data_IF_531545145182
#
_entry.id   IF_531545145182
#
_cell.length_a   1.000
_cell.length_b   1.000
_cell.length_c   1.000
_cell.angle_alpha   90.00
_cell.angle_beta   90.00
_cell.angle_gamma   90.00
#
_symmetry.space_group_name_H-M   'P 1'
#
loop_
_entity.id
_entity.type
_entity.pdbx_description
1 polymer ?
#
# COMPACT_ATOMS: atom_id res chain seq x y z
N UNK A 1 -2.47 -15.79 -1.81
CA UNK A 1 -2.99 -15.65 -0.08
C UNK A 1 -4.62 -16.56 -0.43
N UNK A 2 -4.67 -17.28 0.36
CA UNK A 2 -5.97 -17.98 0.81
C UNK A 2 -6.79 -18.45 -0.50
N UNK A 3 -6.98 -19.69 -1.53
CA UNK A 3 -7.24 -20.63 -2.20
C UNK A 3 -8.67 -20.21 -1.61
N UNK A 4 -9.89 -20.46 -2.69
CA UNK A 4 -10.89 -20.63 -2.12
C UNK A 4 -11.77 -22.47 -1.98
N UNK A 5 -11.72 -22.83 -0.75
CA UNK A 5 -11.68 -24.11 -0.50
C UNK A 5 -13.12 -24.40 0.08
N UNK A 6 -13.64 -25.77 0.16
CA UNK A 6 -14.61 -26.19 0.58
C UNK A 6 -15.30 -25.43 2.10
N UNK A 7 -14.43 -25.75 2.72
CA UNK A 7 -14.65 -24.91 4.27
C UNK A 7 -14.82 -23.00 3.82
N UNK A 8 -14.06 -22.79 3.33
CA UNK A 8 -13.90 -21.21 3.15
C UNK A 8 -15.14 -20.87 2.61
N UNK A 9 -15.70 -21.67 1.68
CA UNK A 9 -16.99 -21.53 0.83
C UNK A 9 -17.80 -21.15 1.87
N UNK A 10 -17.90 -22.27 2.36
CA UNK A 10 -19.30 -22.37 3.60
C UNK A 10 -18.76 -20.88 4.75
N UNK A 11 -18.03 -20.33 5.01
CA UNK A 11 -17.72 -19.18 5.90
C UNK A 11 -18.03 -18.32 5.56
N UNK A 12 -17.82 -18.02 4.15
CA UNK A 12 -17.98 -16.67 2.93
C UNK A 12 -19.61 -16.87 2.74
N UNK A 13 -20.17 -17.54 2.06
CA UNK A 13 -21.80 -18.38 2.31
C UNK A 13 -22.37 -17.69 3.65
N UNK A 14 -22.02 -18.43 4.81
CA UNK A 14 -22.66 -17.81 6.02
C UNK A 14 -22.36 -16.42 6.59
N UNK A 15 -21.50 -15.72 6.29
CA UNK A 15 -20.84 -14.63 5.87
C UNK A 15 -22.01 -13.36 4.85
N UNK A 16 -21.98 -13.73 3.89
CA UNK A 16 -23.01 -13.27 2.43
C UNK A 16 -24.77 -13.60 3.11
N UNK A 17 -24.88 -14.31 3.92
CA UNK A 17 -26.16 -14.89 4.32
C UNK A 17 -26.78 -14.11 5.52
N UNK A 18 -25.15 -13.53 6.55
CA UNK A 18 -25.63 -13.03 8.11
C UNK A 18 -25.72 -11.29 7.32
N UNK A 19 -24.90 -11.14 6.21
CA UNK A 19 -24.97 -9.65 5.78
C UNK A 19 -27.14 -9.76 5.66
N UNK A 20 -27.16 -10.13 4.54
CA UNK A 20 -28.43 -9.66 4.11
C UNK A 20 -29.37 -10.24 4.93
N UNK A 21 -29.44 -10.76 6.25
CA UNK A 21 -30.58 -11.04 7.37
C UNK A 21 -30.44 -9.63 7.97
N UNK A 22 -29.81 -9.01 8.17
CA UNK A 22 -29.63 -7.43 8.85
C UNK A 22 -30.66 -6.96 8.55
N UNK A 23 -31.03 -5.95 9.06
CA UNK A 23 -31.74 -5.09 8.91
C UNK A 23 -31.83 -4.02 7.83
N UNK A 24 -30.39 -3.83 7.96
CA UNK A 24 -29.59 -2.64 7.17
C UNK A 24 -29.72 -3.87 5.54
N UNK A 25 -29.43 -5.20 5.11
CA UNK A 25 -28.91 -5.96 4.37
C UNK A 25 -29.99 -5.92 3.11
N UNK A 26 -31.39 -5.51 3.58
CA UNK A 26 -32.59 -5.58 2.70
C UNK A 26 -31.86 -4.46 1.17
N UNK A 27 -31.63 -3.31 1.80
CA UNK A 27 -31.47 -2.47 0.50
C UNK A 27 -30.36 -3.11 -0.35
N UNK A 28 -29.36 -3.96 0.15
CA UNK A 28 -28.43 -4.50 -0.84
C UNK A 28 -28.50 -5.60 -1.01
N UNK A 29 -29.79 -6.41 -0.77
CA UNK A 29 -30.00 -8.04 -1.12
C UNK A 29 -29.95 -8.28 -2.52
N UNK A 30 -30.60 -7.26 -3.51
CA UNK A 30 -30.79 -7.33 -4.44
C UNK A 30 -30.30 -6.67 -6.07
N UNK A 31 -30.13 -6.33 -7.11
CA UNK A 31 -29.66 -5.13 -7.74
C UNK A 31 -30.39 -3.95 -7.80
N UNK A 32 -30.31 -3.22 -8.19
CA UNK A 32 -31.02 -1.53 -8.28
C UNK A 32 -31.52 -1.74 -9.53
N UNK A 33 -33.15 -1.63 -9.02
CA UNK A 33 -34.06 -1.42 -10.26
C UNK A 33 -33.88 -0.07 -10.48
N UNK A 34 -33.01 0.96 -10.93
CA UNK A 34 -32.55 2.10 -11.04
C UNK A 34 -33.72 2.59 -12.25
N UNK A 35 -34.30 1.97 -12.93
CA UNK A 35 -35.06 2.36 -14.05
C UNK A 35 -36.49 2.28 -13.33
N UNK A 36 -36.73 1.48 -12.69
CA UNK A 36 -38.55 1.44 -11.87
C UNK A 36 -38.14 2.64 -11.00
N UNK A 37 -37.01 2.76 -10.55
CA UNK A 37 -36.86 3.72 -8.87
C UNK A 37 -36.16 5.28 -9.68
N UNK A 38 -36.56 5.51 -11.26
CA UNK A 38 -35.75 6.36 -11.89
C UNK A 38 -34.87 6.90 -11.86
N UNK A 39 -33.72 6.38 -11.34
CA UNK A 39 -32.55 7.25 -10.56
C UNK A 39 -32.01 6.94 -12.40
N UNK A 40 -32.07 7.92 -13.11
CA UNK A 40 -31.23 8.50 -14.41
C UNK A 40 -30.03 8.81 -14.75
N UNK A 41 -29.46 9.09 -13.45
CA UNK A 41 -27.92 9.11 -13.28
C UNK A 41 -27.18 7.63 -12.73
N UNK A 42 -27.91 7.00 -12.21
CA UNK A 42 -27.69 5.72 -11.46
C UNK A 42 -26.42 4.82 -12.56
N UNK A 43 -26.85 4.66 -13.92
CA UNK A 43 -26.08 3.74 -14.84
C UNK A 43 -24.71 4.81 -15.20
N UNK A 44 -24.84 6.32 -15.20
CA UNK A 44 -24.21 7.18 -15.74
C UNK A 44 -22.83 7.48 -14.64
N UNK A 45 -22.84 6.90 -13.34
CA UNK A 45 -22.29 7.01 -12.05
C UNK A 45 -21.54 5.67 -11.59
N UNK A 46 -22.56 4.73 -11.75
CA UNK A 46 -21.84 3.51 -11.33
C UNK A 46 -21.68 2.53 -12.42
N UNK A 47 -20.76 1.97 -12.68
CA UNK A 47 -19.96 1.72 -13.97
C UNK A 47 -20.27 -0.06 -13.56
N UNK A 48 -20.00 -0.77 -12.47
CA UNK A 48 -20.37 -1.74 -12.36
C UNK A 48 -20.93 -2.30 -10.91
N UNK A 49 -22.70 -2.31 -10.92
CA UNK A 49 -23.81 -2.83 -10.60
C UNK A 49 -23.50 -3.94 -9.86
N UNK A 50 -23.31 -3.90 -8.44
CA UNK A 50 -23.35 -5.45 -7.38
C UNK A 50 -24.24 -4.99 -6.46
N UNK A 51 -24.63 -6.24 -6.11
CA UNK A 51 -25.45 -6.35 -4.78
C UNK A 51 -25.35 -7.89 -3.62
N UNK A 52 -25.60 -8.04 -2.80
CA UNK A 52 -25.65 -9.05 -2.24
C UNK A 52 -25.67 -10.72 -2.91
N UNK A 53 -27.53 -10.60 -3.27
CA UNK A 53 -27.89 -11.51 -3.60
C UNK A 53 -26.64 -12.05 -5.07
N UNK A 54 -26.21 -11.20 -5.56
CA UNK A 54 -25.58 -11.61 -6.73
C UNK A 54 -24.59 -12.13 -6.54
N UNK A 55 -23.44 -11.60 -5.53
CA UNK A 55 -22.15 -11.96 -4.98
C UNK A 55 -22.39 -13.40 -4.23
N UNK A 56 -23.20 -13.65 -3.29
CA UNK A 56 -24.02 -15.10 -3.02
C UNK A 56 -24.01 -16.02 -4.01
N UNK A 57 -24.92 -15.62 -5.46
CA UNK A 57 -25.07 -16.39 -6.36
C UNK A 57 -23.56 -16.99 -7.01
N UNK A 58 -22.97 -15.93 -7.19
CA UNK A 58 -21.55 -16.26 -7.57
C UNK A 58 -20.61 -17.05 -6.66
N UNK A 59 -20.81 -16.73 -5.56
CA UNK A 59 -20.21 -17.94 -4.56
C UNK A 59 -20.80 -19.09 -4.66
N UNK A 60 -21.70 -19.20 -4.80
CA UNK A 60 -22.37 -20.93 -5.24
C UNK A 60 -21.90 -21.58 -5.74
N UNK A 61 -21.58 -20.85 -7.31
CA UNK A 61 -21.17 -21.25 -8.74
C UNK A 61 -19.60 -21.53 -8.63
N UNK A 62 -18.87 -21.28 -7.28
CA UNK A 62 -17.45 -21.26 -7.33
C UNK A 62 -16.81 -20.24 -7.98
N UNK A 63 -17.16 -19.29 -7.89
CA UNK A 63 -16.39 -18.07 -9.38
C UNK A 63 -15.74 -17.17 -8.66
N UNK A 64 -15.14 -17.77 -7.42
CA UNK A 64 -14.03 -17.02 -7.11
C UNK A 64 -13.08 -17.78 -6.18
N UNK A 65 -11.81 -17.17 -7.15
CA UNK A 65 -10.48 -18.45 -7.31
C UNK A 65 -9.66 -18.00 -5.42
N UNK A 66 -9.86 -16.66 -5.03
CA UNK A 66 -9.07 -16.62 -3.94
C UNK A 66 -10.23 -15.81 -3.19
N UNK A 67 -9.87 -16.03 -1.57
CA UNK A 67 -11.13 -15.09 -0.54
C UNK A 67 -11.27 -13.67 -1.31
N UNK A 68 -9.99 -13.13 -1.39
CA UNK A 68 -9.76 -11.46 -1.95
C UNK A 68 -10.68 -10.89 -2.80
N UNK A 69 -10.91 -12.45 -3.99
CA UNK A 69 -11.92 -11.79 -5.08
C UNK A 69 -13.36 -12.06 -4.54
N UNK A 70 -13.34 -12.36 -4.12
CA UNK A 70 -14.84 -12.28 -2.91
C UNK A 70 -14.66 -11.36 -2.05
N UNK A 71 -13.99 -11.00 -1.56
CA UNK A 71 -14.43 -9.71 -0.20
C UNK A 71 -14.36 -8.42 -1.51
N UNK A 72 -13.69 -8.58 -2.70
CA UNK A 72 -13.91 -7.54 -3.23
C UNK A 72 -15.37 -7.07 -4.07
N UNK A 73 -15.41 -7.87 -4.17
CA UNK A 73 -16.89 -7.48 -5.00
C UNK A 73 -18.32 -7.30 -3.40
N UNK A 74 -18.12 -8.02 -2.89
CA UNK A 74 -18.31 -7.50 -1.22
C UNK A 74 -18.41 -5.80 -0.97
N UNK A 75 -17.34 -5.49 -1.04
CA UNK A 75 -16.52 -3.97 -0.77
C UNK A 75 -17.31 -3.64 -2.57
N UNK A 76 -17.26 -3.81 -3.60
CA UNK A 76 -17.86 -2.71 -4.63
C UNK A 76 -19.06 -2.62 -4.51
N UNK A 77 -20.23 -3.46 -3.77
CA UNK A 77 -21.50 -3.10 -3.30
C UNK A 77 -21.05 -1.87 -2.80
N UNK A 78 -20.62 -1.90 -1.28
CA UNK A 78 -20.62 -0.84 -0.78
C UNK A 78 -19.88 0.78 -1.40
N UNK A 79 -18.90 0.58 -2.16
CA UNK A 79 -18.26 1.62 -2.92
C UNK A 79 -19.52 2.10 -4.13
N UNK A 80 -20.52 1.67 -4.67
CA UNK A 80 -21.21 1.57 -5.61
C UNK A 80 -22.81 2.52 -4.43
N UNK A 81 -22.37 2.44 -3.15
CA UNK A 81 -23.62 3.09 -2.05
C UNK A 81 -22.36 4.10 -1.73
N UNK A 82 -21.63 4.35 -1.86
CA UNK A 82 -20.71 5.39 -1.00
C UNK A 82 -21.10 6.56 -2.60
N UNK A 83 -20.31 6.08 -3.49
CA UNK A 83 -20.62 6.94 -4.96
C UNK A 83 -22.07 7.74 -5.23
N UNK A 84 -23.04 6.58 -5.08
CA UNK A 84 -24.55 7.30 -5.52
C UNK A 84 -24.79 8.08 -4.25
N UNK A 85 -24.89 7.65 -3.15
CA UNK A 85 -25.60 8.10 -2.40
C UNK A 85 -24.79 9.30 -1.34
N UNK A 86 -25.36 10.35 -0.57
CA UNK A 86 -24.81 11.04 -0.02
C UNK A 86 -24.70 10.62 1.48
N UNK A 87 -23.45 11.39 2.03
CA UNK A 87 -23.11 10.21 3.46
C UNK A 87 -23.81 10.14 4.62
N UNK A 88 -25.00 11.38 4.57
CA UNK A 88 -26.09 11.63 5.23
C UNK A 88 -27.20 10.65 5.43
N UNK A 89 -27.52 10.15 3.93
CA UNK A 89 -28.15 9.30 4.00
C UNK A 89 -28.25 7.99 4.18
N UNK A 90 -29.56 7.12 4.65
CA UNK A 90 -29.74 5.93 5.10
C UNK A 90 -29.04 4.92 4.34
N UNK A 91 -28.96 4.95 2.81
CA UNK A 91 -28.26 4.11 2.03
C UNK A 91 -26.74 4.28 2.40
N UNK A 92 -26.12 4.95 2.55
CA UNK A 92 -24.63 5.40 2.90
C UNK A 92 -24.44 4.84 4.02
N UNK A 93 -25.55 4.84 5.71
CA UNK A 93 -24.91 5.04 6.37
C UNK A 93 -25.42 2.89 6.80
N UNK A 94 -26.27 2.63 5.91
CA UNK A 94 -26.75 1.17 6.20
C UNK A 94 -25.33 0.56 5.09
N UNK A 95 -24.99 1.05 3.92
CA UNK A 95 -23.43 0.20 3.38
C UNK A 95 -22.47 0.50 4.58
N UNK A 96 -21.49 1.88 5.31
CA UNK A 96 -20.93 1.90 6.06
C UNK A 96 -21.12 0.58 7.15
N UNK A 97 -22.43 0.67 8.33
CA UNK A 97 -22.20 -0.51 8.85
C UNK A 97 -21.92 -2.14 8.69
N UNK A 98 -22.98 -2.47 7.28
CA UNK A 98 -22.53 -3.56 7.05
C UNK A 98 -21.10 -3.96 6.55
N UNK A 99 -20.19 -2.50 5.92
CA UNK A 99 -18.83 -2.54 5.42
C UNK A 99 -18.20 -3.28 6.74
N UNK A 100 -18.36 -2.59 7.91
CA UNK A 100 -17.51 -2.34 9.42
C UNK A 100 -18.13 -4.30 9.67
N UNK A 101 -19.30 -4.80 9.74
CA UNK A 101 -19.03 -5.96 10.09
C UNK A 101 -18.77 -7.22 9.26
N UNK A 102 -18.36 -7.08 8.07
CA UNK A 102 -18.06 -7.66 7.12
C UNK A 102 -16.43 -7.62 7.16
N UNK A 103 -16.03 -6.40 7.12
CA UNK A 103 -14.24 -6.32 7.49
C UNK A 103 -14.11 -6.96 8.53
N UNK A 104 -14.88 -7.21 9.73
CA UNK A 104 -14.31 -7.42 10.62
C UNK A 104 -14.61 -9.11 11.13
N UNK A 105 -15.56 -9.71 9.84
CA UNK A 105 -15.81 -11.28 9.80
C UNK A 105 -15.09 -11.59 9.24
N UNK A 106 -14.49 -11.11 7.99
CA UNK A 106 -13.52 -11.63 6.77
C UNK A 106 -12.09 -11.38 7.74
N UNK A 107 -11.85 -10.64 8.57
CA UNK A 107 -10.15 -10.57 9.28
C UNK A 107 -10.44 -11.76 10.00
N UNK A 108 -11.56 -12.45 10.99
CA UNK A 108 -11.44 -13.49 11.86
C UNK A 108 -11.64 -14.66 10.79
N UNK A 109 -12.07 -14.53 9.18
CA UNK A 109 -12.08 -15.48 8.53
C UNK A 109 -10.52 -15.75 8.00
N UNK A 110 -9.66 -14.86 7.72
CA UNK A 110 -8.18 -14.71 7.19
C UNK A 110 -7.35 -15.18 8.20
N UNK A 111 -7.65 -14.99 9.51
CA UNK A 111 -6.90 -15.28 11.01
C UNK A 111 -7.05 -16.67 11.06
N UNK A 112 -8.24 -17.09 10.66
CA UNK A 112 -8.47 -19.17 10.85
C UNK A 112 -7.63 -19.50 9.70
N UNK A 113 -7.48 -19.13 8.61
CA UNK A 113 -6.93 -19.70 7.04
C UNK A 113 -5.29 -19.64 7.62
N UNK A 114 -4.45 -18.64 7.89
CA UNK A 114 -3.15 -18.23 8.32
C UNK A 114 -2.85 -19.54 9.46
N UNK A 115 -3.47 -20.14 10.52
CA UNK A 115 -3.68 -20.86 11.20
C UNK A 115 -2.36 -22.33 10.66
N UNK A 116 -2.39 -22.51 8.93
CA UNK A 116 -1.70 -23.41 8.04
C UNK A 116 -0.94 -23.00 8.09
N UNK A 117 0.39 -23.21 8.71
CA UNK A 117 1.58 -22.58 8.19
C UNK A 117 2.25 -22.74 7.11
N UNK A 118 2.49 -21.62 6.71
CA UNK A 118 3.25 -21.56 4.92
C UNK A 118 4.44 -21.93 5.54
N UNK A 119 5.24 -21.62 4.53
CA UNK A 119 6.92 -21.68 4.40
C UNK A 119 6.99 -20.35 4.94
N UNK A 120 8.33 -19.44 5.33
CA UNK A 120 8.66 -18.75 5.43
C UNK A 120 8.64 -17.49 4.56
N UNK A 121 7.55 -16.74 3.95
CA UNK A 121 7.84 -15.66 2.72
C UNK A 121 8.33 -14.23 3.68
N UNK A 122 9.58 -14.05 3.36
CA UNK A 122 10.00 -12.94 3.70
C UNK A 122 9.06 -11.65 3.86
N UNK A 123 9.35 -10.32 4.83
CA UNK A 123 8.25 -9.81 5.51
C UNK A 123 8.31 -8.35 4.10
N UNK A 124 9.18 -8.30 3.87
CA UNK A 124 8.79 -7.29 2.65
C UNK A 124 8.03 -8.09 1.02
N UNK A 125 8.36 -9.14 0.91
CA UNK A 125 7.87 -10.00 0.13
C UNK A 125 6.24 -10.07 0.56
N UNK A 126 5.89 -10.47 1.77
CA UNK A 126 4.49 -10.09 2.77
C UNK A 126 3.59 -8.33 2.20
N UNK A 127 4.57 -7.45 2.05
CA UNK A 127 4.33 -6.02 2.12
C UNK A 127 3.61 -5.91 0.70
N UNK A 128 4.61 -6.69 -0.44
CA UNK A 128 4.28 -6.68 -1.60
C UNK A 128 3.05 -7.34 -1.97
N UNK A 129 2.70 -8.34 -1.49
CA UNK A 129 1.41 -8.98 -1.46
C UNK A 129 0.14 -8.40 -0.88
N UNK A 130 0.38 -7.74 -0.02
CA UNK A 130 -0.64 -6.79 1.20
C UNK A 130 -0.78 -5.25 -0.46
N UNK A 131 0.73 -5.10 -0.49
CA UNK A 131 -0.15 -3.90 -1.72
C UNK A 131 -0.69 -4.33 -2.58
N UNK A 132 -0.45 -5.23 -3.79
CA UNK A 132 -1.49 -6.00 -4.54
C UNK A 132 -2.73 -6.42 -4.26
N UNK A 133 -2.64 -6.56 -2.59
CA UNK A 133 -4.53 -7.02 -2.38
C UNK A 133 -5.07 -5.47 -2.36
N UNK A 134 -4.27 -4.38 -1.75
CA UNK A 134 -4.89 -3.36 -1.42
C UNK A 134 -5.01 -2.29 -2.37
N UNK A 135 -4.50 -2.86 -3.83
CA UNK A 135 -4.57 -2.27 -4.94
C UNK A 135 -6.05 -2.54 -5.85
N UNK A 136 -6.15 -4.16 -5.56
CA UNK A 136 -7.18 -4.82 -5.98
C UNK A 136 -8.62 -4.33 -5.56
N UNK A 137 -8.47 -3.98 -4.21
CA UNK A 137 -9.86 -3.26 -3.47
C UNK A 137 -10.49 -1.96 -4.27
N UNK A 138 -11.73 -2.27 -4.28
CA UNK A 138 -12.41 -1.08 -5.01
C UNK A 138 -12.32 0.05 -4.77
N UNK A 139 -12.29 -0.35 -3.84
CA UNK A 139 -12.43 1.17 -2.68
C UNK A 139 -11.04 2.22 -3.02
N UNK A 140 -10.03 1.29 -3.37
CA UNK A 140 -8.99 2.12 -3.48
C UNK A 140 -8.53 2.94 -4.66
N UNK A 141 -9.66 2.85 -5.98
CA UNK A 141 -9.89 3.25 -7.07
C UNK A 141 -8.97 4.73 -7.00
N UNK A 142 -9.37 6.29 -6.14
CA UNK A 142 -9.50 7.04 -6.26
C UNK A 142 -7.59 7.66 -5.78
N UNK A 143 -6.82 6.02 -5.40
CA UNK A 143 -5.71 6.37 -4.29
C UNK A 143 -4.75 5.42 -5.39
N UNK A 144 -4.93 5.20 -6.42
CA UNK A 144 -3.99 4.24 -7.00
C UNK A 144 -2.99 4.87 -7.92
N UNK A 145 -3.39 6.47 -8.62
CA UNK A 145 -2.40 7.09 -8.99
C UNK A 145 -2.50 8.76 -8.40
N UNK A 146 -1.25 9.24 -8.56
CA UNK A 146 -0.96 10.50 -7.98
C UNK A 146 -2.48 11.46 -8.40
N UNK A 147 -2.71 12.37 -7.32
CA UNK A 147 -3.78 13.51 -7.76
C UNK A 147 -2.98 14.40 -8.61
N UNK A 148 -3.81 14.11 -10.26
CA UNK A 148 -3.82 15.32 -11.19
C UNK A 148 -4.45 16.60 -10.47
N UNK A 149 -4.07 17.54 -9.53
CA UNK A 149 -4.64 18.36 -8.75
C UNK A 149 -4.97 19.59 -10.29
N UNK A 150 -4.52 19.59 -11.20
CA UNK A 150 -4.13 20.72 -11.86
C UNK A 150 -5.25 20.59 -12.81
N UNK A 151 -5.99 19.25 -13.70
CA UNK A 151 -6.83 18.96 -14.01
C UNK A 151 -8.00 18.91 -13.40
N UNK A 152 -8.24 18.30 -12.16
CA UNK A 152 -8.89 18.55 -11.02
C UNK A 152 -9.53 19.98 -10.76
N UNK A 153 -8.11 21.29 -11.25
CA UNK A 153 -8.78 22.66 -10.96
C UNK A 153 -8.53 22.89 -8.78
N UNK A 154 -7.74 21.90 -8.29
CA UNK A 154 -7.40 21.72 -7.17
C UNK A 154 -6.24 23.14 -7.10
N UNK A 155 -6.16 23.83 -6.77
CA UNK A 155 -5.09 24.85 -7.06
C UNK A 155 -4.41 24.75 -5.52
N UNK A 156 -4.62 24.74 -4.53
CA UNK A 156 -4.78 24.66 -3.23
C UNK A 156 -4.10 23.68 -2.53
N UNK A 157 -4.09 22.36 -3.63
CA UNK A 157 -3.27 21.05 -3.06
C UNK A 157 -2.31 20.82 -2.92
N UNK A 158 -0.89 21.48 -3.14
CA UNK A 158 0.41 21.42 -3.33
C UNK A 158 0.49 22.44 -1.64
N UNK A 159 -0.43 23.13 -1.22
CA UNK A 159 -0.15 24.41 -0.32
C UNK A 159 -1.03 23.74 0.97
N UNK A 160 -1.80 22.29 0.68
CA UNK A 160 -1.98 21.66 1.91
C UNK A 160 -1.40 20.42 2.00
N UNK A 161 -1.17 19.71 1.08
CA UNK A 161 -0.60 18.66 1.17
C UNK A 161 0.76 18.57 1.27
N UNK A 162 1.86 18.39 1.86
CA UNK A 162 3.26 18.49 2.23
C UNK A 162 3.71 17.60 1.34
N UNK A 163 3.36 16.17 1.71
CA UNK A 163 4.10 15.01 0.19
C UNK A 163 3.39 14.39 0.15
N UNK A 164 2.59 14.65 -1.41
CA UNK A 164 1.55 13.75 -2.17
C UNK A 164 2.25 12.57 -2.62
N UNK A 165 1.23 11.01 -1.95
CA UNK A 165 1.57 9.80 -2.15
C UNK A 165 0.52 8.97 -2.72
N UNK A 166 0.81 8.00 -3.25
CA UNK A 166 -0.21 7.10 -3.71
C UNK A 166 0.15 5.73 -4.40
N UNK A 167 -0.65 4.82 -4.65
CA UNK A 167 -0.50 3.47 -4.19
C UNK A 167 0.62 3.11 -5.64
N UNK A 168 0.24 4.05 -7.02
CA UNK A 168 1.23 3.69 -7.92
C UNK A 168 2.79 3.48 -7.26
N UNK A 169 2.61 5.07 -7.27
CA UNK A 169 3.88 5.39 -6.92
C UNK A 169 4.47 4.45 -5.80
N UNK A 170 4.30 4.01 -4.47
CA UNK A 170 4.25 3.00 -3.63
C UNK A 170 4.47 1.53 -4.71
N UNK A 171 3.99 1.36 -5.30
CA UNK A 171 4.25 0.07 -6.85
C UNK A 171 5.86 0.24 -7.38
N UNK A 172 5.99 1.11 -7.57
CA UNK A 172 7.35 1.91 -7.96
C UNK A 172 8.42 1.45 -7.45
N UNK A 173 7.98 2.74 -5.93
CA UNK A 173 9.25 2.60 -4.71
C UNK A 173 9.54 1.49 -4.57
N UNK A 174 8.51 0.14 -4.35
CA UNK A 174 8.87 -1.75 -4.20
C UNK A 174 9.72 -2.17 -5.12
N UNK A 175 9.40 -1.74 -6.28
CA UNK A 175 10.27 -2.53 -7.57
C UNK A 175 11.60 -2.29 -7.35
N UNK A 176 11.71 -1.07 -6.89
CA UNK A 176 13.12 -0.30 -6.91
C UNK A 176 13.19 -0.74 -5.96
N UNK A 177 12.74 -1.60 -4.75
CA UNK A 177 13.69 -1.88 -3.61
C UNK A 177 13.87 -0.70 -2.68
N UNK A 178 13.48 0.52 -2.76
CA UNK A 178 13.26 1.61 -2.24
C UNK A 178 13.39 1.61 -0.51
N UNK A 179 12.41 0.57 -0.14
CA UNK A 179 12.06 0.34 1.06
C UNK A 179 12.99 -0.20 1.96
N UNK A 180 13.63 -0.09 3.10
CA UNK A 180 14.84 -0.90 3.59
C UNK A 180 13.67 -1.20 4.73
N UNK A 181 12.60 -0.77 4.99
CA UNK A 181 11.84 -1.89 6.07
C UNK A 181 10.46 -2.32 5.45
N UNK A 182 9.37 -2.88 6.77
CA UNK A 182 7.98 -2.91 6.20
C UNK A 182 7.40 -1.85 6.61
N UNK A 183 8.34 -1.02 7.47
CA UNK A 183 7.82 0.09 8.23
C UNK A 183 7.81 1.53 7.51
N UNK A 184 8.98 1.41 6.47
CA UNK A 184 9.04 2.56 5.65
C UNK A 184 8.05 2.14 4.45
N UNK A 185 7.41 0.86 4.42
CA UNK A 185 6.40 1.30 3.00
C UNK A 185 4.82 1.36 3.90
N UNK A 186 4.83 0.83 5.08
CA UNK A 186 3.92 1.15 5.90
C UNK A 186 4.03 2.81 5.81
N UNK A 187 4.74 3.44 6.19
CA UNK A 187 4.72 4.72 6.57
C UNK A 187 3.95 5.45 5.29
N UNK A 188 4.32 5.29 4.19
CA UNK A 188 3.87 5.73 2.79
C UNK A 188 2.44 4.87 2.42
N UNK A 189 2.39 4.34 2.50
CA UNK A 189 0.62 3.91 2.34
C UNK A 189 -0.09 4.39 3.57
N UNK A 190 0.19 4.21 4.71
CA UNK A 190 -0.72 5.42 5.56
C UNK A 190 -0.45 7.05 5.65
N UNK A 191 0.56 7.52 4.54
CA UNK A 191 0.94 8.71 4.24
C UNK A 191 -0.88 8.91 3.00
N UNK A 192 -1.09 7.75 1.90
CA UNK A 192 -1.67 8.12 1.41
C UNK A 192 -3.19 8.28 1.72
N UNK A 193 -3.50 7.38 2.92
CA UNK A 193 -4.83 7.97 3.46
C UNK A 193 -5.11 9.19 4.60
N UNK A 194 -4.00 9.25 5.33
CA UNK A 194 -3.76 10.39 6.22
C UNK A 194 -4.03 12.06 4.81
N UNK A 195 -3.66 11.87 4.15
CA UNK A 195 -3.48 13.17 2.92
C UNK A 195 -4.65 13.47 2.60
N UNK A 196 -5.19 11.72 1.99
CA UNK A 196 -7.03 11.97 1.53
C UNK A 196 -7.36 12.93 2.60
N UNK A 197 -7.44 12.30 3.99
CA UNK A 197 -8.44 13.07 5.45
C UNK A 197 -7.84 14.37 5.31
N UNK A 198 -6.78 15.21 5.24
CA UNK A 198 -5.96 15.98 5.81
C UNK A 198 -6.79 16.88 4.52
N UNK A 199 -6.88 16.78 2.64
CA UNK A 199 -7.54 17.29 2.18
C UNK A 199 -8.85 17.60 2.35
N UNK A 200 -9.84 16.37 2.19
CA UNK A 200 -11.06 16.53 2.04
C UNK A 200 -11.58 16.23 3.68
N UNK A 201 -11.23 16.10 4.67
CA UNK A 201 -12.17 16.02 5.70
C UNK A 201 -12.51 14.31 5.91
N UNK A 202 -12.07 13.96 7.26
CA UNK A 202 -12.60 12.53 7.31
C UNK A 202 -13.97 12.16 7.05
N UNK A 203 -14.99 13.67 7.13
CA UNK A 203 -16.38 13.52 6.68
C UNK A 203 -16.59 13.36 5.51
N UNK A 204 -16.05 13.31 4.25
CA UNK A 204 -16.20 13.13 3.72
C UNK A 204 -16.46 11.67 2.91
N UNK A 205 -17.01 11.42 1.67
CA UNK A 205 -16.58 10.50 0.94
C UNK A 205 -15.01 9.60 1.12
N UNK A 206 -14.50 10.77 0.69
CA UNK A 206 -12.98 10.45 0.53
C UNK A 206 -12.25 10.26 1.61
N UNK A 207 -12.44 10.87 2.88
CA UNK A 207 -12.59 10.49 4.10
C UNK A 207 -12.73 8.85 5.30
N UNK A 208 -13.66 9.16 4.46
CA UNK A 208 -14.00 7.33 5.09
C UNK A 208 -14.10 6.22 4.49
N UNK A 209 -13.23 6.71 2.72
CA UNK A 209 -12.92 5.36 2.46
C UNK A 209 -11.55 5.28 3.08
N UNK A 210 -10.96 6.18 3.38
CA UNK A 210 -9.54 6.19 3.34
C UNK A 210 -9.56 5.87 4.97
N UNK A 211 -10.29 5.80 5.73
CA UNK A 211 -10.47 5.39 6.99
C UNK A 211 -10.72 4.05 7.04
N UNK A 212 -11.58 3.49 5.84
CA UNK A 212 -11.63 2.17 6.24
C UNK A 212 -10.39 1.23 5.47
N UNK A 213 -9.81 2.07 4.31
CA UNK A 213 -8.89 1.57 3.68
C UNK A 213 -7.68 1.12 5.04
N UNK A 214 -7.17 2.28 5.78
CA UNK A 214 -6.29 2.29 6.58
C UNK A 214 -7.00 1.54 7.51
N UNK A 215 -8.07 1.12 8.34
CA UNK A 215 -8.05 -0.02 8.85
C UNK A 215 -8.06 -1.47 8.45
N UNK A 216 -8.49 -1.68 7.43
CA UNK A 216 -7.78 -2.83 6.03
C UNK A 216 -6.22 -3.03 6.47
N UNK A 217 -5.59 -1.96 5.75
CA UNK A 217 -4.30 -2.53 5.94
C UNK A 217 -3.40 -2.22 7.05
N UNK A 218 -3.62 -1.62 8.24
CA UNK A 218 -3.28 -1.68 9.61
C UNK A 218 -3.50 -2.85 10.11
N UNK A 219 -4.64 -3.20 10.13
CA UNK A 219 -5.13 -4.87 10.87
C UNK A 219 -4.30 -6.35 9.67
N UNK A 220 -3.79 -6.11 8.48
CA UNK A 220 -3.65 -6.92 7.50
C UNK A 220 -2.37 -7.08 7.78
N UNK A 221 -1.06 -5.91 8.06
CA UNK A 221 -0.39 -5.17 8.39
C UNK A 221 0.31 -5.77 9.71
N UNK A 222 -0.72 -5.77 11.03
CA UNK A 222 -0.49 -6.45 11.88
C UNK A 222 -0.30 -7.68 12.24
N UNK A 223 -0.73 -8.36 10.93
CA UNK A 223 -0.52 -10.31 10.86
C UNK A 223 1.26 -10.38 10.12
N UNK A 224 1.78 -9.25 9.08
CA UNK A 224 3.20 -9.71 8.71
C UNK A 224 4.20 -9.37 10.13
N UNK A 225 3.79 -8.11 10.98
CA UNK A 225 4.63 -7.82 11.80
C UNK A 225 4.66 -8.92 13.07
N UNK A 226 3.35 -9.56 13.41
CA UNK A 226 3.33 -10.52 13.94
C UNK A 226 3.69 -11.84 13.80
N UNK A 227 3.93 -12.26 12.54
CA UNK A 227 4.97 -12.84 12.10
C UNK A 227 6.25 -13.07 12.00
N UNK A 228 6.78 -11.56 11.43
CA UNK A 228 7.79 -11.36 11.51
C UNK A 228 8.75 -11.52 12.94
N UNK A 229 8.18 -11.93 13.93
CA UNK A 229 8.22 -11.43 15.73
C UNK A 229 8.25 -13.08 15.56
N UNK A 230 7.63 -13.69 15.13
CA UNK A 230 7.59 -15.29 15.09
C UNK A 230 8.90 -16.04 14.45
N UNK A 231 9.14 -15.54 13.29
CA UNK A 231 10.34 -15.86 12.80
C UNK A 231 11.09 -14.38 12.95
N UNK A 232 12.19 -14.24 13.80
CA UNK A 232 12.76 -13.06 14.48
C UNK A 232 13.28 -12.66 13.31
N UNK A 233 13.09 -12.33 11.63
CA UNK A 233 13.54 -12.32 10.33
C UNK A 233 14.65 -11.80 10.74
N UNK A 234 15.18 -13.06 11.08
CA UNK A 234 16.67 -12.84 10.96
C UNK A 234 17.59 -11.65 11.20
N UNK A 235 17.67 -11.11 12.23
CA UNK A 235 18.11 -9.56 11.89
C UNK A 235 18.91 -9.51 11.28
N UNK A 236 19.25 -8.71 9.81
CA UNK A 236 20.34 -9.47 8.74
C UNK A 236 21.85 -9.55 9.59
N UNK A 237 22.28 -10.45 9.72
CA UNK A 237 23.15 -11.11 10.99
C UNK A 237 24.45 -10.41 9.93
N UNK A 238 24.91 -8.91 10.53
CA UNK A 238 25.86 -8.70 10.09
C UNK A 238 26.63 -9.84 9.09
N UNK A 239 26.22 -9.30 7.76
CA UNK A 239 26.93 -10.51 6.65
C UNK A 239 27.82 -10.39 6.68
N UNK A 240 28.76 -11.22 6.63
CA UNK A 240 30.09 -10.99 7.02
C UNK A 240 30.85 -10.84 5.44
N UNK A 241 30.94 -9.59 5.36
CA UNK A 241 30.83 -8.64 4.08
C UNK A 241 29.83 -7.45 3.59
N UNK A 242 28.98 -7.44 4.38
CA UNK A 242 28.27 -5.98 4.13
C UNK A 242 27.91 -4.94 4.35
N UNK A 243 27.74 -3.70 4.25
CA UNK A 243 27.65 -2.27 5.15
C UNK A 243 26.36 -2.64 6.35
N UNK A 244 26.49 -2.11 7.65
CA UNK A 244 25.72 -2.10 8.38
C UNK A 244 24.68 -0.97 8.07
N UNK A 245 23.73 -0.58 8.99
CA UNK A 245 23.13 0.46 8.82
C UNK A 245 23.19 1.51 8.92
N UNK A 246 23.96 1.52 10.91
CA UNK A 246 24.56 2.91 10.67
C UNK A 246 25.89 3.45 9.98
N UNK A 247 26.27 2.16 9.42
CA UNK A 247 28.02 2.60 8.19
C UNK A 247 27.01 3.38 7.21
N UNK A 248 25.94 2.56 6.49
CA UNK A 248 24.95 3.26 5.71
C UNK A 248 24.61 4.88 6.07
N UNK A 249 24.16 5.30 6.91
CA UNK A 249 23.35 6.29 7.26
C UNK A 249 24.86 7.59 7.75
N UNK A 250 25.94 7.30 8.07
CA UNK A 250 27.32 7.65 8.01
C UNK A 250 27.63 8.23 6.88
N UNK A 251 27.65 7.10 5.73
CA UNK A 251 28.03 7.10 4.78
C UNK A 251 27.15 8.36 3.42
N UNK A 252 25.87 8.26 3.82
CA UNK A 252 24.80 9.61 3.43
C UNK A 252 25.15 10.91 3.84
N UNK A 253 25.48 10.66 5.52
CA UNK A 253 25.54 11.98 6.14
C UNK A 253 27.22 12.48 6.01
N UNK A 254 27.86 11.96 5.18
CA UNK A 254 29.54 12.54 4.71
C UNK A 254 29.41 12.97 2.87
N UNK A 255 28.57 12.64 2.29
CA UNK A 255 28.16 12.44 0.96
C UNK A 255 27.46 13.96 0.68
N UNK A 256 26.45 14.43 1.89
CA UNK A 256 25.61 15.60 1.69
C UNK A 256 26.64 16.84 2.16
N UNK A 257 28.21 16.68 2.85
CA UNK A 257 28.96 17.87 2.96
C UNK A 257 29.77 17.70 2.17
N UNK A 258 29.75 16.78 0.75
CA UNK A 258 30.71 16.58 -0.24
C UNK A 258 30.58 18.01 -1.40
N UNK A 259 31.91 18.88 -2.03
CA UNK A 259 31.13 19.38 -3.09
C UNK A 259 30.93 18.82 -4.07
N UNK A 260 30.30 18.83 -5.50
CA UNK A 260 29.85 18.67 -6.61
C UNK A 260 31.20 17.98 -6.71
N UNK A 261 32.42 18.73 -7.41
CA UNK A 261 33.43 17.86 -7.55
C UNK A 261 34.36 16.66 -6.91
N UNK A 262 33.45 16.75 -5.71
CA UNK A 262 34.14 15.80 -4.79
C UNK A 262 32.60 14.31 -5.15
N UNK A 263 31.57 14.87 -4.95
CA UNK A 263 30.54 13.72 -5.52
C UNK A 263 30.78 12.93 -7.01
N UNK A 264 31.39 13.61 -8.35
CA UNK A 264 31.79 13.34 -9.45
C UNK A 264 32.87 12.74 -9.26
N UNK A 265 33.95 12.76 -8.03
CA UNK A 265 35.17 11.49 -8.38
C UNK A 265 34.69 10.30 -7.17
N UNK A 266 33.84 10.96 -6.17
CA UNK A 266 32.76 9.09 -5.60
C UNK A 266 32.30 8.94 -6.71
N UNK A 267 31.59 9.20 -7.50
CA UNK A 267 30.59 8.01 -8.58
C UNK A 267 31.76 7.27 -9.31
N UNK A 268 32.55 8.48 -10.02
CA UNK A 268 33.71 7.69 -10.53
C UNK A 268 34.34 6.50 -10.02
N UNK A 269 34.64 6.58 -8.81
CA UNK A 269 35.39 5.24 -7.80
C UNK A 269 34.69 4.33 -7.06
N UNK A 270 33.22 4.41 -7.56
CA UNK A 270 32.00 3.30 -7.00
C UNK A 270 31.63 2.97 -8.74
N UNK A 271 31.78 3.66 -10.35
CA UNK A 271 31.40 3.13 -11.33
C UNK A 271 32.79 1.94 -11.61
N UNK A 272 34.19 2.55 -11.17
CA UNK A 272 35.29 1.40 -11.31
C UNK A 272 35.33 0.29 -10.84
N UNK A 273 34.78 0.09 -9.72
CA UNK A 273 34.89 -0.86 -8.55
C UNK A 273 33.37 -1.74 -8.18
N UNK A 274 32.39 -0.96 -8.51
CA UNK A 274 30.64 -2.04 -8.59
C UNK A 274 30.11 -1.29 -9.56
N UNK A 275 29.91 -1.05 -11.34
CA UNK A 275 29.10 -0.93 -11.94
C UNK A 275 28.09 -1.00 -11.87
N UNK A 276 27.17 -2.05 -11.18
CA UNK A 276 25.80 -2.08 -11.09
C UNK A 276 25.41 -0.98 -9.92
N UNK A 277 26.18 -0.56 -9.45
CA UNK A 277 25.69 0.22 -8.66
C UNK A 277 25.58 1.61 -9.04
N UNK A 278 25.79 1.97 -9.92
CA UNK A 278 25.84 3.58 -11.12
C UNK A 278 24.75 3.45 -12.61
N UNK A 279 23.66 4.48 -11.82
CA UNK A 279 23.06 4.31 -13.04
C UNK A 279 22.67 5.95 -13.49
N UNK A 280 22.49 6.01 -15.03
CA UNK A 280 23.28 7.07 -15.85
C UNK A 280 21.61 7.40 -15.90
N UNK A 281 20.52 8.46 -15.19
CA UNK A 281 19.89 9.20 -15.13
C UNK A 281 19.72 10.67 -16.46
N UNK A 282 19.77 10.15 -17.42
CA UNK A 282 20.02 11.23 -18.25
C UNK A 282 21.12 11.92 -18.96
N UNK A 283 21.56 12.86 -19.54
CA UNK A 283 22.74 13.32 -20.24
C UNK A 283 23.86 13.80 -19.00
N UNK A 284 22.98 14.47 -18.17
CA UNK A 284 24.19 15.19 -17.03
C UNK A 284 23.67 14.32 -15.50
N UNK A 285 22.98 13.41 -15.23
CA UNK A 285 23.16 13.58 -14.03
C UNK A 285 23.38 11.40 -13.65
N UNK A 286 23.58 11.12 -12.83
CA UNK A 286 24.44 9.89 -12.34
C UNK A 286 23.76 9.77 -10.92
N UNK A 287 23.15 8.73 -10.34
CA UNK A 287 22.53 7.60 -9.53
C UNK A 287 23.35 6.62 -8.96
N UNK A 288 23.83 6.75 -7.78
CA UNK A 288 24.38 5.88 -6.71
C UNK A 288 23.80 5.02 -6.14
N UNK A 289 23.60 3.53 -6.53
CA UNK A 289 22.68 2.75 -5.62
C UNK A 289 23.32 2.18 -4.62
N UNK A 290 23.30 2.91 -3.60
CA UNK A 290 23.66 2.44 -2.17
C UNK A 290 23.74 0.99 -1.64
N UNK A 291 22.58 0.46 -1.75
CA UNK A 291 22.08 -0.96 -1.69
C UNK A 291 22.65 -1.93 -2.51
N UNK A 292 23.40 -1.27 -3.76
CA UNK A 292 24.04 -2.57 -4.57
C UNK A 292 25.27 -2.64 -4.43
N UNK A 293 26.35 -1.65 -3.59
CA UNK A 293 27.56 -1.86 -3.43
C UNK A 293 28.21 -2.60 -2.35
N UNK A 294 28.71 -4.07 -3.30
CA UNK A 294 29.92 -4.52 -2.40
C UNK A 294 30.77 -3.48 -1.47
N UNK A 295 31.07 -4.49 0.04
CA UNK A 295 31.44 -4.14 0.95
C UNK A 295 32.96 -3.51 0.44
N UNK A 296 34.18 -4.43 -0.06
CA UNK A 296 35.16 -3.74 -0.59
C UNK A 296 35.32 -2.16 -0.87
N UNK A 297 34.19 -2.07 -1.99
CA UNK A 297 33.50 -0.88 -2.64
C UNK A 297 33.50 0.11 -1.56
N UNK A 298 32.36 -0.67 -0.73
CA UNK A 298 31.43 0.66 0.24
C UNK A 298 32.65 0.88 1.34
N UNK A 299 33.78 0.12 1.75
CA UNK A 299 34.70 0.73 2.64
C UNK A 299 35.79 1.69 2.10
N UNK A 300 36.11 1.45 1.01
CA UNK A 300 37.19 2.37 -0.18
C UNK A 300 36.47 3.82 0.06
N UNK A 301 35.25 3.82 -0.41
CA UNK A 301 34.84 5.18 -0.85
C UNK A 301 33.93 5.84 0.45
N UNK A 302 33.72 4.85 1.63
CA UNK A 302 33.41 5.37 3.05
C UNK A 302 34.79 6.22 3.83
N UNK A 303 35.72 5.04 3.53
CA UNK A 303 37.27 5.72 3.87
C UNK A 303 37.85 6.99 2.94
N UNK A 304 37.19 6.90 2.05
CA UNK A 304 38.30 8.22 0.68
C UNK A 304 37.14 9.58 1.21
N UNK A 305 35.81 9.14 1.35
CA UNK A 305 34.75 10.26 1.95
C UNK A 305 35.38 11.06 3.40
N UNK A 306 35.72 10.08 4.01
CA UNK A 306 35.83 10.57 5.65
C UNK A 306 37.31 11.21 5.10
N UNK A 307 38.08 10.83 4.64
CA UNK A 307 39.59 11.40 4.68
C UNK A 307 39.44 13.07 3.73
N UNK A 308 38.44 12.86 3.09
CA UNK A 308 38.16 14.06 2.04
C UNK A 308 37.97 15.12 3.16
N UNK A 309 37.07 15.10 3.63
CA UNK A 309 36.15 16.07 4.60
C UNK A 309 37.38 16.39 5.68
N UNK A 310 38.24 15.29 6.13
CA UNK A 310 39.45 15.82 7.54
C UNK A 310 40.07 16.62 6.66
N UNK A 311 40.74 16.83 5.13
CA UNK A 311 41.90 17.23 5.01
C UNK A 311 41.42 18.79 4.67
N UNK A 312 40.01 18.81 4.05
CA UNK A 312 39.00 20.16 3.95
C UNK A 312 38.80 21.32 5.48
N UNK A 313 39.11 20.51 6.36
CA UNK A 313 39.03 21.11 7.67
C UNK A 313 40.74 21.45 8.43
N UNK A 314 41.71 20.75 7.80
CA UNK A 314 43.09 21.43 7.99
C UNK A 314 43.22 22.42 6.80
N UNK A 315 43.18 22.56 5.97
CA UNK A 315 43.51 23.52 4.91
C UNK A 315 42.75 24.87 5.07
N UNK A 316 41.04 24.89 5.95
CA UNK A 316 40.97 26.39 6.42
C UNK A 316 40.99 26.87 7.62
N UNK A 317 41.74 26.03 8.21
CA UNK A 317 42.40 26.43 9.74
C UNK A 317 43.70 27.03 9.82
#
# INVERSE_FOLDING_TARGET
LNPMDEPLLRKCDALIKGLIKRSQGVHFSKPVDWKKLQLHDYPKLIKQPMDLGTVGEKLGRNAYPRLEDFANEVRLVWKNAYIFNQPDSVFFKAAKTLSDVFEKRCEEIEKECEQYQPPPIDSMERCNLLLVDMRSNPLSEWFRDPVDHIALGLTDYTQVIATPMDLGTIVKKMERSQYMSPEDFASDVRLVWQNAITYNSAASMFGVVAGILAQIFDRRYALITRSAATDPGRPIPDRPGWPTFQAKKKFYDLCTKLTLADLNQMVSLVQRSCTNAVQQCGEKEVEVDVDELDMDTFNKVLAWATAKLKASKTEGS
#
